data_IF_183049032941
#
_entry.id   IF_183049032941
#
_cell.length_a   1.000
_cell.length_b   1.000
_cell.length_c   1.000
_cell.angle_alpha   90.00
_cell.angle_beta   90.00
_cell.angle_gamma   90.00
#
_symmetry.space_group_name_H-M   'P 1'
#
loop_
_entity.id
_entity.type
_entity.pdbx_description
1 polymer ?
#
# COMPACT_ATOMS: atom_id res chain seq x y z
N UNK A 1 -22.85 -0.11 -65.37
CA UNK A 1 -22.93 -0.83 -64.28
C UNK A 1 -21.50 0.52 -63.58
N UNK A 2 -20.62 0.92 -63.82
CA UNK A 2 -19.51 1.96 -63.88
C UNK A 2 -20.32 2.77 -62.58
N UNK A 3 -21.24 3.62 -62.99
CA UNK A 3 -21.47 4.43 -62.05
C UNK A 3 -22.06 4.09 -60.45
N UNK A 4 -22.21 3.56 -60.28
CA UNK A 4 -22.37 2.72 -58.89
C UNK A 4 -21.65 2.19 -58.40
N UNK A 5 -20.53 1.93 -59.39
CA UNK A 5 -19.48 1.10 -58.70
C UNK A 5 -18.57 2.16 -57.97
N UNK A 6 -18.64 3.41 -58.87
CA UNK A 6 -17.83 4.99 -58.33
C UNK A 6 -18.53 5.18 -57.12
N UNK A 7 -19.88 5.47 -57.23
CA UNK A 7 -20.34 5.98 -55.72
C UNK A 7 -20.30 5.15 -54.47
N UNK A 8 -20.23 3.89 -54.12
CA UNK A 8 -19.80 2.72 -53.47
C UNK A 8 -18.71 3.14 -52.96
N UNK A 9 -17.49 2.71 -53.82
CA UNK A 9 -16.29 3.37 -53.70
C UNK A 9 -16.18 5.28 -52.48
N UNK A 10 -16.98 6.06 -53.41
CA UNK A 10 -16.73 7.14 -52.49
C UNK A 10 -16.95 7.28 -51.00
N UNK A 11 -18.31 6.35 -51.31
CA UNK A 11 -18.84 6.44 -49.67
C UNK A 11 -18.00 5.39 -49.15
N UNK A 12 -17.71 4.61 -48.86
CA UNK A 12 -16.84 3.49 -48.31
C UNK A 12 -15.25 4.67 -47.84
N UNK A 13 -15.06 5.09 -49.00
CA UNK A 13 -14.12 6.33 -48.59
C UNK A 13 -14.68 7.33 -47.27
N UNK A 14 -15.80 8.34 -47.46
CA UNK A 14 -16.26 9.11 -46.48
C UNK A 14 -16.74 8.10 -45.21
N UNK A 15 -16.62 6.98 -45.31
CA UNK A 15 -17.07 6.42 -43.97
C UNK A 15 -15.53 5.53 -42.74
N UNK A 16 -14.95 5.50 -44.08
CA UNK A 16 -13.42 5.47 -43.65
C UNK A 16 -12.50 6.87 -43.09
N UNK A 17 -12.83 7.75 -43.71
CA UNK A 17 -12.07 9.06 -43.51
C UNK A 17 -12.79 9.74 -42.45
N UNK A 18 -14.26 9.77 -42.13
CA UNK A 18 -14.74 10.45 -40.95
C UNK A 18 -14.42 9.64 -39.82
N UNK A 19 -14.14 7.96 -39.99
CA UNK A 19 -13.78 7.44 -38.79
C UNK A 19 -11.98 7.59 -38.35
N UNK A 20 -11.23 8.10 -39.11
CA UNK A 20 -9.65 8.46 -39.25
C UNK A 20 -10.22 9.63 -38.77
N UNK A 21 -10.73 10.84 -38.78
CA UNK A 21 -11.11 11.90 -37.67
C UNK A 21 -11.82 11.81 -36.31
N UNK A 22 -12.38 10.89 -36.05
CA UNK A 22 -13.21 10.47 -34.65
C UNK A 22 -12.00 9.85 -34.24
N UNK A 23 -11.24 8.91 -34.81
CA UNK A 23 -10.07 8.35 -33.73
C UNK A 23 -9.34 9.54 -33.70
N UNK A 24 -8.75 10.42 -34.25
CA UNK A 24 -7.67 11.32 -34.10
C UNK A 24 -7.74 12.42 -33.02
N UNK A 25 -9.38 13.22 -33.39
CA UNK A 25 -10.27 13.72 -32.49
C UNK A 25 -10.16 13.04 -30.66
N UNK A 26 -10.14 11.93 -30.72
CA UNK A 26 -10.23 11.53 -29.83
C UNK A 26 -8.63 11.08 -29.06
N UNK A 27 -7.52 11.15 -29.97
CA UNK A 27 -6.31 11.18 -29.18
C UNK A 27 -6.14 12.45 -28.56
N UNK A 28 -6.82 13.42 -29.86
CA UNK A 28 -6.54 14.95 -29.38
C UNK A 28 -6.86 15.17 -28.17
N UNK A 29 -7.77 14.68 -27.56
CA UNK A 29 -8.89 14.83 -26.44
C UNK A 29 -8.34 14.25 -25.32
N UNK A 30 -7.84 13.27 -25.74
CA UNK A 30 -7.17 12.63 -24.07
C UNK A 30 -5.34 13.07 -24.03
N UNK A 31 -4.91 13.33 -24.84
CA UNK A 31 -3.50 13.85 -25.06
C UNK A 31 -2.81 14.01 -23.30
N UNK A 32 -3.42 14.69 -22.14
CA UNK A 32 -3.20 14.70 -20.86
C UNK A 32 -3.97 13.44 -20.03
N UNK A 33 -4.47 12.88 -20.93
CA UNK A 33 -5.20 11.42 -19.88
C UNK A 33 -4.34 10.49 -19.34
N UNK A 34 -3.73 10.37 -18.44
CA UNK A 34 -2.45 9.42 -18.02
C UNK A 34 -3.15 7.81 -18.09
N UNK A 35 -1.75 7.76 -19.07
CA UNK A 35 -2.08 6.08 -19.51
C UNK A 35 -2.42 5.89 -20.12
N UNK A 36 -2.98 7.32 -21.21
CA UNK A 36 -3.66 7.09 -22.41
C UNK A 36 -3.44 6.73 -23.36
N UNK A 37 -2.87 5.45 -24.31
CA UNK A 37 -2.26 5.01 -25.43
C UNK A 37 -2.92 5.13 -26.69
N UNK A 38 -2.33 5.79 -27.55
CA UNK A 38 -2.14 6.61 -29.19
C UNK A 38 -3.13 5.35 -30.10
N UNK A 39 -3.88 5.80 -30.34
CA UNK A 39 -5.30 5.14 -30.96
C UNK A 39 -4.31 5.35 -32.61
N UNK A 40 -4.21 4.45 -33.94
CA UNK A 40 -4.27 4.85 -34.93
C UNK A 40 -5.04 3.83 -35.80
N UNK A 41 -6.05 3.88 -36.98
CA UNK A 41 -6.84 3.71 -37.85
C UNK A 41 -5.99 2.91 -39.05
N UNK A 42 -6.42 1.81 -39.36
CA UNK A 42 -5.37 1.17 -40.27
C UNK A 42 -6.40 0.86 -41.43
N UNK A 43 -6.25 1.01 -42.32
CA UNK A 43 -7.37 1.49 -43.44
C UNK A 43 -7.04 -0.54 -44.46
N UNK A 44 -7.94 -0.81 -44.91
CA UNK A 44 -7.74 -1.77 -45.89
C UNK A 44 -8.61 -2.02 -47.22
N UNK A 45 -7.95 -2.18 -48.14
CA UNK A 45 -8.63 -2.41 -49.25
C UNK A 45 -9.26 -3.74 -49.20
N UNK A 46 -10.69 -3.41 -49.77
CA UNK A 46 -11.86 -4.07 -49.91
C UNK A 46 -11.89 -4.98 -51.00
N UNK A 47 -12.77 -6.20 -51.33
CA UNK A 47 -12.64 -7.29 -51.89
C UNK A 47 -12.50 -7.06 -53.39
N UNK A 48 -11.70 -6.95 -54.29
CA UNK A 48 -11.95 -6.75 -55.86
C UNK A 48 -12.86 -7.52 -56.53
N UNK A 49 -13.89 -6.26 -57.40
CA UNK A 49 -14.61 -7.16 -57.70
C UNK A 49 -14.58 -7.73 -59.42
N UNK A 50 -15.40 -8.57 -59.92
CA UNK A 50 -14.93 -8.88 -60.97
C UNK A 50 -15.98 -8.19 -62.21
N UNK A 51 -14.89 -7.60 -63.21
CA UNK A 51 -14.90 -6.82 -64.23
C UNK A 51 -16.06 -7.70 -65.39
N UNK A 52 -17.51 -7.37 -65.81
CA UNK A 52 -18.44 -7.78 -66.30
C UNK A 52 -17.62 -8.66 -67.77
N UNK A 53 -17.61 -9.99 -68.17
CA UNK A 53 -16.81 -10.42 -69.13
C UNK A 53 -15.96 -11.18 -68.74
N UNK A 54 -15.05 -11.31 -67.25
CA UNK A 54 -14.31 -12.07 -66.78
C UNK A 54 -12.49 -10.99 -67.35
N UNK A 55 -12.71 -9.75 -67.72
CA UNK A 55 -11.82 -9.20 -68.22
C UNK A 55 -10.68 -8.65 -67.37
N UNK A 56 -11.13 -9.40 -66.00
CA UNK A 56 -10.06 -8.76 -64.78
C UNK A 56 -10.77 -8.21 -63.56
N UNK A 57 -9.95 -7.82 -62.38
CA UNK A 57 -10.75 -7.39 -61.12
C UNK A 57 -10.81 -5.97 -61.21
N UNK A 58 -11.66 -5.12 -60.46
CA UNK A 58 -11.79 -3.47 -60.52
C UNK A 58 -11.76 -3.76 -58.86
N UNK A 59 -10.52 -2.79 -57.88
CA UNK A 59 -10.74 -2.31 -56.53
C UNK A 59 -12.13 -1.93 -55.92
N UNK A 60 -12.68 -2.42 -55.09
CA UNK A 60 -13.92 -1.66 -54.43
C UNK A 60 -13.97 -0.76 -53.83
N UNK A 61 -12.54 -0.09 -53.22
CA UNK A 61 -12.30 0.94 -52.19
C UNK A 61 -11.70 0.62 -50.87
N UNK A 62 -12.05 1.33 -50.13
CA UNK A 62 -11.30 1.53 -49.03
C UNK A 62 -12.21 0.78 -47.59
N UNK A 63 -11.74 -0.02 -46.65
CA UNK A 63 -12.34 0.10 -45.90
C UNK A 63 -11.58 0.25 -44.21
N UNK A 64 -12.09 0.62 -43.07
CA UNK A 64 -11.53 0.38 -41.67
C UNK A 64 -10.87 -0.94 -41.63
N UNK A 65 -9.79 -1.38 -41.65
CA UNK A 65 -9.43 -2.87 -40.85
C UNK A 65 -9.26 -3.03 -39.69
N UNK A 66 -8.28 -1.89 -39.31
CA UNK A 66 -8.43 -2.15 -37.76
C UNK A 66 -8.10 -0.63 -37.24
N UNK A 67 -8.02 -1.08 -35.78
CA UNK A 67 -7.96 0.49 -34.81
C UNK A 67 -7.01 0.07 -34.31
N UNK A 68 -5.53 -0.11 -34.32
CA UNK A 68 -4.17 -0.33 -33.77
C UNK A 68 -3.97 0.74 -32.65
N UNK A 69 -3.77 -0.58 -31.33
CA UNK A 69 -3.11 0.19 -30.12
C UNK A 69 -1.75 0.44 -30.32
N UNK A 70 -1.26 1.82 -29.68
CA UNK A 70 0.20 1.98 -29.41
C UNK A 70 0.54 1.51 -28.12
N UNK A 71 1.12 0.73 -27.58
CA UNK A 71 1.50 0.03 -26.25
C UNK A 71 2.82 -0.92 -26.72
N UNK A 72 3.01 -0.49 -25.32
CA UNK A 72 4.43 -0.99 -25.10
C UNK A 72 4.40 -1.96 -23.87
N UNK A 73 4.24 -3.18 -23.93
CA UNK A 73 3.99 -3.72 -22.90
C UNK A 73 5.17 -3.95 -22.00
N UNK A 74 6.52 -4.04 -22.21
CA UNK A 74 7.82 -4.08 -21.46
C UNK A 74 7.28 -2.56 -20.36
N UNK A 75 7.08 -1.09 -20.88
CA UNK A 75 6.66 0.13 -20.23
C UNK A 75 5.67 -0.47 -19.21
N UNK A 76 4.36 -0.76 -19.58
CA UNK A 76 3.72 -1.27 -18.74
C UNK A 76 4.27 -2.00 -17.36
N UNK A 77 4.67 -3.10 -17.30
CA UNK A 77 5.18 -4.22 -16.10
C UNK A 77 5.91 -3.05 -16.21
N UNK A 78 6.67 -2.85 -16.17
CA UNK A 78 7.79 -1.94 -15.70
C UNK A 78 7.79 -0.96 -14.41
N UNK A 79 6.71 -0.07 -14.89
CA UNK A 79 5.85 0.82 -14.34
C UNK A 79 4.84 0.30 -13.26
N UNK A 80 4.16 -0.90 -13.33
CA UNK A 80 3.33 -1.63 -12.06
C UNK A 80 4.32 -1.96 -11.02
N UNK A 81 5.52 -2.62 -11.42
CA UNK A 81 6.41 -2.93 -10.67
C UNK A 81 7.19 -1.85 -9.75
N UNK A 82 7.41 -0.88 -10.68
CA UNK A 82 7.99 0.19 -9.59
C UNK A 82 6.73 0.99 -8.71
N UNK A 83 5.33 1.07 -9.43
CA UNK A 83 4.24 1.23 -9.05
C UNK A 83 4.10 0.77 -7.36
N UNK A 84 4.15 -0.68 -7.05
CA UNK A 84 4.33 -0.84 -6.21
C UNK A 84 4.73 -1.20 -5.35
N UNK A 85 6.23 -0.83 -5.94
CA UNK A 85 7.42 -0.46 -4.52
C UNK A 85 7.41 0.57 -4.10
N UNK A 86 6.97 1.91 -4.94
CA UNK A 86 6.95 3.52 -4.30
C UNK A 86 5.65 3.41 -3.73
N UNK A 87 4.20 2.43 -3.84
CA UNK A 87 3.15 2.48 -2.60
C UNK A 87 3.63 1.92 -1.68
N UNK A 88 4.26 0.44 -1.73
CA UNK A 88 4.71 0.19 -0.43
C UNK A 88 5.62 0.85 0.43
N UNK A 89 6.69 1.74 -0.14
CA UNK A 89 7.40 2.72 0.62
C UNK A 89 6.64 3.79 0.86
N UNK A 90 6.02 4.54 0.38
CA UNK A 90 5.26 5.74 0.63
C UNK A 90 4.64 5.53 2.03
N UNK A 91 3.81 3.80 2.20
CA UNK A 91 2.95 3.61 3.38
C UNK A 91 3.53 3.31 4.35
N UNK A 92 5.26 2.22 4.63
CA UNK A 92 6.17 2.22 5.34
C UNK A 92 6.45 3.24 5.89
N UNK A 93 6.58 4.79 5.01
CA UNK A 93 7.03 6.02 5.40
C UNK A 93 6.21 6.61 6.61
N UNK A 94 4.67 6.42 5.73
CA UNK A 94 3.58 6.90 6.46
C UNK A 94 3.48 6.32 8.04
N UNK A 95 3.47 5.21 8.21
CA UNK A 95 3.40 4.47 9.24
C UNK A 95 4.25 4.56 10.33
N UNK A 96 5.66 4.52 9.74
CA UNK A 96 6.83 5.09 10.69
C UNK A 96 6.95 5.87 11.32
N UNK A 97 6.37 7.69 10.52
CA UNK A 97 6.41 8.61 10.78
C UNK A 97 5.28 8.73 12.00
N UNK A 98 4.56 7.60 12.17
CA UNK A 98 3.19 7.85 13.15
C UNK A 98 3.70 6.99 14.32
N UNK A 99 4.57 6.02 14.39
CA UNK A 99 5.61 5.27 15.23
C UNK A 99 6.23 6.59 15.41
N UNK A 100 7.07 7.29 15.04
CA UNK A 100 8.17 8.40 15.97
C UNK A 100 7.14 9.27 16.58
N UNK A 101 5.99 9.91 15.72
CA UNK A 101 4.87 10.43 16.72
C UNK A 101 4.60 10.05 18.13
N UNK A 102 4.51 8.75 17.78
CA UNK A 102 4.18 8.38 19.32
C UNK A 102 5.08 7.56 20.32
N UNK A 103 6.30 8.01 20.13
CA UNK A 103 7.21 7.80 20.88
C UNK A 103 7.63 8.99 21.29
N UNK A 104 7.58 10.25 20.53
CA UNK A 104 7.32 11.58 21.13
C UNK A 104 8.90 12.05 21.71
N UNK A 105 10.34 11.44 20.99
CA UNK A 105 11.56 11.52 21.37
C UNK A 105 12.16 12.52 20.16
N UNK A 106 13.00 13.45 20.94
CA UNK A 106 13.49 14.00 22.02
C UNK A 106 12.25 14.51 22.88
N UNK A 107 11.87 14.46 24.29
CA UNK A 107 10.93 15.33 24.52
C UNK A 107 11.17 15.44 26.41
N UNK A 108 10.96 16.34 27.25
CA UNK A 108 11.31 16.17 28.54
C UNK A 108 9.88 15.29 29.44
N UNK A 109 9.18 14.79 29.05
CA UNK A 109 8.21 14.09 28.94
C UNK A 109 7.90 12.44 28.50
N UNK A 110 8.34 12.21 27.54
CA UNK A 110 9.18 10.87 26.83
C UNK A 110 9.44 10.00 27.81
N UNK A 111 9.51 8.78 27.34
CA UNK A 111 9.83 7.76 28.46
C UNK A 111 11.44 7.77 28.73
N UNK A 112 12.48 8.15 27.90
CA UNK A 112 13.82 8.07 28.48
C UNK A 112 13.86 9.11 29.67
N UNK A 113 13.30 10.18 29.39
CA UNK A 113 13.15 11.55 30.13
C UNK A 113 12.05 10.82 32.08
N UNK A 114 11.55 10.17 31.52
CA UNK A 114 11.17 9.58 32.79
C UNK A 114 11.79 8.69 33.14
N UNK A 115 12.21 7.78 32.62
CA UNK A 115 13.04 6.48 33.08
C UNK A 115 14.23 7.58 34.21
N UNK A 116 15.11 8.41 33.42
CA UNK A 116 15.66 9.07 34.23
C UNK A 116 15.31 9.92 35.80
N UNK A 117 14.33 10.46 35.87
CA UNK A 117 13.45 11.15 36.58
C UNK A 117 13.02 9.87 37.64
N UNK A 118 12.58 8.80 37.30
CA UNK A 118 12.11 7.69 38.16
C UNK A 118 13.43 7.25 38.91
N UNK A 119 14.51 6.92 38.08
CA UNK A 119 15.84 6.79 39.30
C UNK A 119 16.59 7.79 39.75
N UNK A 120 16.38 9.10 39.52
CA UNK A 120 16.95 10.26 40.13
C UNK A 120 15.89 10.42 41.11
N UNK A 121 14.71 10.03 41.21
CA UNK A 121 14.28 9.92 42.69
C UNK A 121 14.34 9.31 43.71
N UNK A 122 15.16 8.13 43.30
CA UNK A 122 15.67 7.19 44.25
C UNK A 122 17.09 7.87 44.54
N UNK A 123 17.52 8.43 44.41
CA UNK A 123 18.96 8.97 44.21
C UNK A 123 18.86 10.45 45.40
N UNK A 124 18.04 11.03 45.33
CA UNK A 124 17.02 12.04 46.32
C UNK A 124 16.72 11.88 47.11
N UNK A 125 15.45 10.38 47.26
CA UNK A 125 15.42 9.57 48.53
C UNK A 125 16.31 9.25 49.45
N UNK A 126 17.51 8.55 48.76
CA UNK A 126 18.47 8.01 49.38
C UNK A 126 19.02 9.26 50.20
N UNK A 127 19.50 10.59 50.03
CA UNK A 127 20.25 11.71 50.50
C UNK A 127 18.95 12.02 51.97
N UNK A 128 17.70 11.64 51.91
CA UNK A 128 16.90 11.86 52.97
C UNK A 128 15.72 10.61 53.32
N UNK A 129 15.81 9.55 53.35
CA UNK A 129 15.49 7.66 53.31
C UNK A 129 14.29 7.97 54.86
N UNK A 130 14.37 8.41 55.67
CA UNK A 130 13.14 9.19 56.66
C UNK A 130 11.87 10.17 56.17
N UNK A 131 12.11 10.90 54.96
CA UNK A 131 11.45 11.78 54.57
C UNK A 131 10.18 10.78 53.88
N UNK A 132 8.87 11.38 54.42
CA UNK A 132 7.55 11.06 53.75
C UNK A 132 7.34 11.68 52.29
N UNK A 133 7.72 13.09 52.44
CA UNK A 133 7.41 13.16 51.30
C UNK A 133 8.51 13.20 50.07
N UNK A 134 9.86 12.65 49.99
CA UNK A 134 10.24 12.24 49.45
C UNK A 134 10.15 10.96 48.91
N UNK A 135 9.52 9.94 49.73
CA UNK A 135 8.92 8.67 49.32
C UNK A 135 8.07 8.70 48.52
N UNK A 136 6.93 9.76 48.82
CA UNK A 136 6.03 9.97 48.08
C UNK A 136 6.24 10.50 46.62
N UNK A 137 7.44 11.41 46.20
CA UNK A 137 7.72 11.77 45.50
C UNK A 137 8.23 10.27 44.47
N UNK A 138 9.35 9.47 44.80
CA UNK A 138 9.70 8.51 44.45
C UNK A 138 8.76 7.37 43.74
N UNK A 139 7.74 7.57 44.52
CA UNK A 139 6.28 6.57 44.01
C UNK A 139 5.42 7.55 42.93
N UNK A 140 5.35 8.67 42.98
CA UNK A 140 4.85 9.47 41.85
C UNK A 140 5.70 9.47 40.50
N UNK A 141 7.23 9.34 41.07
CA UNK A 141 7.47 9.28 39.68
C UNK A 141 7.66 7.68 39.00
N UNK A 142 7.57 6.43 39.70
CA UNK A 142 7.28 5.37 39.40
C UNK A 142 5.94 5.29 38.62
N UNK A 143 4.90 6.13 39.33
CA UNK A 143 3.33 6.25 38.65
C UNK A 143 3.13 6.83 37.04
N UNK A 144 4.44 8.01 36.92
CA UNK A 144 4.46 8.50 35.77
C UNK A 144 5.09 7.83 34.90
N UNK A 145 6.22 6.70 35.36
CA UNK A 145 6.73 6.05 34.72
C UNK A 145 5.54 4.91 33.74
N UNK A 146 5.02 4.19 34.71
CA UNK A 146 3.95 3.23 34.60
C UNK A 146 3.02 4.19 33.52
N UNK A 147 2.75 5.37 33.66
CA UNK A 147 1.29 5.76 32.83
C UNK A 147 1.85 6.33 31.69
N UNK A 148 3.47 6.27 31.44
CA UNK A 148 3.61 6.79 29.97
C UNK A 148 3.82 5.40 29.69
N UNK A 149 4.51 4.31 30.01
CA UNK A 149 4.19 2.98 29.13
C UNK A 149 2.85 2.46 28.45
N UNK A 150 1.73 2.56 29.49
CA UNK A 150 0.72 2.35 29.36
C UNK A 150 -0.17 3.55 28.33
N UNK A 151 -0.11 4.74 28.10
CA UNK A 151 -0.08 5.54 27.23
C UNK A 151 0.53 5.39 25.68
N UNK A 152 1.97 4.79 25.92
CA UNK A 152 2.37 4.46 24.72
C UNK A 152 1.73 3.28 24.44
N UNK A 153 1.56 2.45 25.00
CA UNK A 153 0.89 0.67 24.52
C UNK A 153 -0.68 0.95 23.78
N UNK A 154 -1.25 1.83 24.86
CA UNK A 154 -2.78 2.20 23.97
C UNK A 154 -2.66 3.10 22.47
N UNK A 155 -1.87 3.86 22.81
CA UNK A 155 -1.59 4.80 20.67
C UNK A 155 -1.16 3.45 19.81
N UNK A 156 -0.12 2.52 20.74
CA UNK A 156 0.05 1.35 19.40
C UNK A 156 -0.73 0.41 19.13
N UNK A 157 -1.51 0.17 20.01
CA UNK A 157 -2.71 -0.36 20.10
C UNK A 157 -3.68 0.09 18.83
N UNK A 158 -4.27 1.46 19.04
CA UNK A 158 -5.06 2.29 18.50
C UNK A 158 -4.86 2.49 17.00
N UNK A 159 -3.06 2.32 16.48
CA UNK A 159 -2.59 2.52 15.47
C UNK A 159 -2.22 1.17 14.55
N UNK A 160 -2.14 -0.09 15.85
CA UNK A 160 -2.33 -1.07 14.87
C UNK A 160 -3.95 -1.36 14.09
N UNK A 161 -4.80 -0.86 14.96
CA UNK A 161 -6.56 -0.96 14.71
C UNK A 161 -6.87 -0.69 13.57
N UNK A 162 -5.98 0.79 13.38
CA UNK A 162 -6.27 1.68 11.95
C UNK A 162 -5.63 1.31 11.33
N UNK A 163 -4.37 -0.07 10.80
CA UNK A 163 -3.93 -0.55 9.97
C UNK A 163 -4.87 -1.37 9.92
N UNK A 164 -5.19 -2.15 10.59
CA UNK A 164 -6.54 -3.54 10.41
C UNK A 164 -7.61 -3.11 9.26
N UNK A 165 -7.94 -1.76 9.66
CA UNK A 165 -9.09 -1.14 9.20
C UNK A 165 -8.37 -0.73 7.57
N UNK A 166 -7.49 -0.02 7.51
CA UNK A 166 -6.96 0.39 6.00
C UNK A 166 -6.75 -0.98 5.53
N UNK A 167 -6.45 -1.98 5.70
CA UNK A 167 -6.09 -3.54 4.90
C UNK A 167 -7.77 -4.12 4.96
N UNK A 168 -8.51 -4.04 5.22
CA UNK A 168 -10.05 -4.03 5.13
C UNK A 168 -10.22 -3.60 4.16
N UNK A 169 -10.15 -2.18 4.17
CA UNK A 169 -10.61 -1.07 3.14
C UNK A 169 -9.66 -0.93 1.73
N UNK A 170 -8.67 -1.29 2.11
CA UNK A 170 -7.39 -1.74 0.62
C UNK A 170 -7.82 -2.91 -0.02
N UNK A 171 -8.42 -3.89 0.77
CA UNK A 171 -8.79 -5.56 0.16
C UNK A 171 -10.02 -5.09 -0.69
N UNK A 172 -10.98 -4.09 0.17
CA UNK A 172 -12.35 -3.86 -0.56
C UNK A 172 -12.24 -3.28 -1.90
N UNK A 173 -11.21 -2.40 -2.01
CA UNK A 173 -11.04 -1.46 -3.39
C UNK A 173 -10.24 -2.86 -3.92
N UNK A 174 -9.30 -3.41 -3.90
CA UNK A 174 -8.64 -4.43 -4.76
C UNK A 174 -10.05 -5.13 -5.22
N UNK A 175 -10.81 -6.04 -4.66
CA UNK A 175 -12.15 -6.65 -5.46
C UNK A 175 -13.23 -5.71 -6.23
N UNK A 176 -13.35 -4.20 -6.06
CA UNK A 176 -14.19 -2.98 -6.95
C UNK A 176 -12.65 -3.18 -8.36
N UNK A 177 -11.73 -3.47 -7.99
CA UNK A 177 -10.75 -3.16 -9.47
C UNK A 177 -10.87 -5.08 -9.85
N UNK A 178 -10.80 -5.68 -9.32
CA UNK A 178 -11.07 -7.33 -9.81
C UNK A 178 -12.29 -7.41 -10.83
N UNK A 179 -13.79 -6.79 -10.49
CA UNK A 179 -14.74 -7.13 -10.65
C UNK A 179 -14.94 -5.77 -11.69
N UNK A 180 -13.70 -4.48 -12.05
CA UNK A 180 -14.12 -3.65 -13.03
C UNK A 180 -13.32 -4.54 -14.26
N UNK A 181 -12.14 -5.07 -13.94
CA UNK A 181 -11.31 -5.68 -14.98
C UNK A 181 -12.13 -7.22 -15.63
N UNK A 182 -12.80 -7.47 -14.41
CA UNK A 182 -13.67 -8.82 -15.20
C UNK A 182 -14.73 -8.09 -16.53
N UNK A 183 -15.71 -7.38 -15.49
CA UNK A 183 -16.51 -6.65 -16.58
C UNK A 183 -16.00 -6.24 -17.91
N UNK A 184 -14.64 -5.65 -17.82
CA UNK A 184 -13.83 -4.97 -19.50
C UNK A 184 -13.61 -6.05 -19.99
N UNK A 185 -13.42 -7.23 -19.88
CA UNK A 185 -13.33 -8.35 -20.10
C UNK A 185 -14.25 -8.72 -20.96
N UNK A 186 -15.74 -9.03 -20.38
CA UNK A 186 -17.04 -9.39 -20.56
C UNK A 186 -17.38 -8.76 -22.03
N UNK A 187 -16.96 -7.08 -21.45
CA UNK A 187 -17.39 -5.91 -23.01
C UNK A 187 -16.66 -6.56 -24.09
N UNK A 188 -15.47 -7.02 -23.81
CA UNK A 188 -14.81 -7.24 -24.99
C UNK A 188 -14.77 -8.72 -26.12
N UNK A 189 -15.53 -9.26 -25.34
CA UNK A 189 -15.54 -10.74 -25.39
C UNK A 189 -16.84 -10.77 -26.77
N UNK A 190 -17.95 -10.14 -27.11
CA UNK A 190 -18.44 -9.81 -28.08
C UNK A 190 -17.72 -9.13 -29.29
N UNK A 191 -16.67 -8.33 -28.97
CA UNK A 191 -16.28 -7.75 -30.00
C UNK A 191 -15.22 -8.05 -31.09
N UNK A 192 -14.60 -9.04 -30.14
CA UNK A 192 -13.67 -9.87 -30.79
C UNK A 192 -14.42 -11.26 -31.16
N UNK A 193 -15.11 -11.61 -30.97
CA UNK A 193 -16.02 -12.30 -31.71
C UNK A 193 -16.84 -11.97 -33.07
N UNK A 194 -16.61 -10.57 -33.31
CA UNK A 194 -17.12 -9.89 -34.51
C UNK A 194 -16.49 -9.41 -35.47
N UNK A 195 -15.02 -9.90 -34.87
CA UNK A 195 -13.74 -9.39 -35.63
C UNK A 195 -13.51 -7.98 -35.61
N UNK A 196 -14.38 -6.93 -34.24
CA UNK A 196 -13.95 -5.45 -34.27
C UNK A 196 -13.34 -5.40 -33.28
N UNK A 197 -12.24 -4.28 -33.66
CA UNK A 197 -11.15 -3.53 -32.81
C UNK A 197 -11.43 -2.18 -31.95
N UNK A 198 -13.11 -2.01 -31.74
CA UNK A 198 -13.71 -0.88 -31.08
C UNK A 198 -13.63 -1.19 -29.61
N UNK A 199 -12.74 -2.12 -29.50
CA UNK A 199 -12.03 -2.56 -27.91
C UNK A 199 -10.79 -1.64 -27.16
N UNK A 200 -10.36 -0.48 -28.30
CA UNK A 200 -9.12 -0.34 -28.18
C UNK A 200 -9.24 1.01 -26.16
N UNK A 201 -10.89 1.58 -25.99
CA UNK A 201 -10.68 2.26 -25.03
C UNK A 201 -11.05 1.47 -23.96
N UNK A 202 -11.42 -0.17 -24.09
CA UNK A 202 -11.85 -0.48 -22.95
C UNK A 202 -10.16 -1.37 -22.54
N UNK A 203 -9.48 -1.47 -23.75
CA UNK A 203 -7.90 -1.98 -22.68
C UNK A 203 -7.06 -0.79 -22.66
N UNK A 204 -7.43 0.36 -22.97
CA UNK A 204 -6.53 1.33 -22.13
C UNK A 204 -7.40 1.44 -20.56
N UNK A 205 -8.14 1.17 -20.40
CA UNK A 205 -8.92 1.51 -18.90
C UNK A 205 -8.78 0.38 -18.27
N UNK A 206 -8.53 -0.70 -19.08
CA UNK A 206 -8.33 -2.65 -18.03
C UNK A 206 -6.77 -2.20 -17.90
N UNK A 207 -6.23 -1.74 -18.70
CA UNK A 207 -4.52 -1.28 -18.12
C UNK A 207 -4.45 -0.50 -16.75
N UNK A 208 -5.00 0.37 -17.07
CA UNK A 208 -4.67 1.31 -15.65
C UNK A 208 -5.58 0.68 -14.61
N UNK A 209 -6.34 -0.30 -14.72
CA UNK A 209 -7.11 -0.65 -13.59
C UNK A 209 -6.24 -1.60 -12.97
N UNK A 210 -5.54 -1.97 -14.00
CA UNK A 210 -4.39 -3.12 -13.62
C UNK A 210 -2.82 -2.56 -12.81
N UNK A 211 -2.68 -1.13 -13.18
CA UNK A 211 -1.88 -0.43 -12.63
C UNK A 211 -2.20 -0.04 -11.24
N UNK A 212 -3.73 0.47 -10.88
CA UNK A 212 -4.44 0.44 -9.65
C UNK A 212 -3.94 -0.67 -8.62
N UNK A 213 -4.21 -1.87 -9.32
CA UNK A 213 -4.09 -3.22 -8.49
C UNK A 213 -2.88 -3.50 -8.08
N UNK A 214 -1.74 -2.77 -9.09
CA UNK A 214 -0.45 -2.86 -8.71
C UNK A 214 -0.09 -2.44 -7.52
N UNK A 215 -0.47 -1.09 -7.44
CA UNK A 215 -0.07 -0.80 -6.52
C UNK A 215 -0.80 -0.87 -4.79
N UNK A 216 -1.77 -1.34 -4.80
CA UNK A 216 -2.05 -2.17 -3.47
C UNK A 216 -1.77 -3.47 -3.49
N UNK A 217 -1.38 -4.48 -4.20
CA UNK A 217 -0.97 -5.95 -4.01
C UNK A 217 0.10 -6.39 -4.45
N UNK A 218 0.92 -5.30 -5.19
CA UNK A 218 2.49 -5.70 -5.12
C UNK A 218 2.28 -6.26 -7.04
N UNK A 219 3.77 -6.63 -7.52
CA UNK A 219 3.68 -7.15 -9.05
C UNK A 219 2.89 -7.99 -9.40
N UNK A 220 1.73 -7.70 -10.37
CA UNK A 220 0.56 -8.04 -11.09
C UNK A 220 1.06 -8.65 -12.30
N UNK A 221 0.83 -10.03 -12.64
CA UNK A 221 1.21 -10.39 -13.80
C UNK A 221 -0.26 -10.91 -14.38
N UNK A 222 -0.11 -9.85 -15.44
CA UNK A 222 -1.60 -9.90 -16.67
C UNK A 222 -0.91 -10.54 -17.39
N UNK A 223 -1.56 -11.69 -18.22
CA UNK A 223 -1.35 -12.03 -19.39
C UNK A 223 -2.83 -11.77 -20.43
N UNK A 224 -2.78 -11.88 -21.27
CA UNK A 224 -3.69 -11.58 -21.99
C UNK A 224 -3.47 -13.14 -23.46
N UNK A 225 -4.68 -13.46 -23.43
CA UNK A 225 -5.01 -14.95 -24.28
C UNK A 225 -5.24 -14.19 -25.89
N UNK A 226 -4.98 -15.40 -26.68
CA UNK A 226 -5.51 -15.00 -27.95
C UNK A 226 -7.11 -14.75 -28.55
N UNK A 227 -7.43 -14.70 -27.87
CA UNK A 227 -9.15 -13.59 -27.99
C UNK A 227 -8.67 -12.44 -27.55
N UNK A 228 -7.71 -11.68 -27.01
CA UNK A 228 -7.92 -10.56 -26.29
C UNK A 228 -8.20 -9.72 -24.42
N UNK A 229 -8.71 -11.06 -24.31
CA UNK A 229 -8.86 -11.31 -22.85
C UNK A 229 -7.97 -11.78 -21.56
N UNK A 230 -8.21 -10.76 -20.62
CA UNK A 230 -6.85 -10.70 -19.51
C UNK A 230 -6.92 -11.62 -18.23
N UNK A 231 -5.79 -12.44 -17.94
CA UNK A 231 -5.80 -13.08 -16.92
C UNK A 231 -5.21 -12.65 -16.07
N UNK A 232 -4.95 -12.33 -14.75
CA UNK A 232 -4.70 -11.56 -13.55
C UNK A 232 -3.96 -12.34 -12.25
N UNK A 233 -3.01 -12.96 -12.45
CA UNK A 233 -2.09 -13.16 -10.91
C UNK A 233 -1.00 -12.16 -10.35
N UNK A 234 -1.31 -12.66 -8.82
CA UNK A 234 0.14 -12.30 -7.80
C UNK A 234 0.27 -13.08 -7.57
N UNK A 235 1.47 -13.50 -7.49
CA UNK A 235 2.48 -14.39 -6.71
C UNK A 235 2.05 -15.56 -6.75
N UNK A 236 1.62 -16.12 -8.18
CA UNK A 236 0.95 -17.70 -8.53
C UNK A 236 -0.44 -17.42 -8.10
N UNK A 237 -1.45 -16.91 -6.87
CA UNK A 237 -2.87 -16.51 -7.26
C UNK A 237 -3.25 -16.01 -7.78
N UNK A 238 -4.18 -16.88 -8.30
CA UNK A 238 -4.87 -16.41 -10.01
C UNK A 238 -5.56 -15.62 -9.15
N UNK A 239 -6.58 -14.32 -9.59
CA UNK A 239 -7.49 -13.69 -9.29
C UNK A 239 -8.60 -13.40 -10.41
N UNK A 240 -8.17 -13.36 -11.06
CA UNK A 240 -9.12 -13.25 -12.73
C UNK A 240 -8.46 -14.30 -13.25
N UNK A 241 -9.37 -15.05 -13.62
CA UNK A 241 -9.41 -16.06 -15.20
C UNK A 241 -10.21 -15.40 -16.09
N UNK A 242 -9.29 -14.92 -16.79
CA UNK A 242 -10.15 -14.21 -18.10
C UNK A 242 -11.73 -13.81 -17.61
N UNK A 243 -13.27 -14.51 -17.89
CA UNK A 243 -14.19 -13.69 -17.04
C UNK A 243 -14.58 -14.03 -15.68
N UNK A 244 -13.67 -14.79 -15.24
CA UNK A 244 -14.53 -14.82 -13.87
C UNK A 244 -13.50 -14.14 -12.86
N UNK A 245 -14.01 -13.08 -12.37
CA UNK A 245 -12.87 -12.73 -10.92
C UNK A 245 -12.98 -13.07 -9.78
N UNK A 246 -12.28 -13.58 -8.91
CA UNK A 246 -12.58 -14.35 -7.98
C UNK A 246 -12.58 -13.15 -6.80
N UNK A 247 -12.39 -13.60 -5.41
CA UNK A 247 -12.67 -12.54 -4.60
C UNK A 247 -11.21 -12.68 -3.57
N UNK A 248 -10.68 -11.11 -3.38
CA UNK A 248 -9.80 -11.53 -2.09
C UNK A 248 -10.14 -11.19 -0.94
N UNK A 249 -10.04 -12.23 0.57
CA UNK A 249 -10.57 -11.67 1.80
C UNK A 249 -9.45 -11.69 2.43
N UNK A 250 -9.55 -10.69 3.64
CA UNK A 250 -8.54 -11.08 5.21
C UNK A 250 -9.02 -12.37 6.18
N UNK A 251 -8.57 -12.80 6.34
CA UNK A 251 -8.25 -14.01 7.39
C UNK A 251 -7.52 -13.58 8.74
N UNK A 252 -8.17 -13.89 9.82
CA UNK A 252 -7.78 -13.21 11.11
C UNK A 252 -7.48 -14.50 11.32
N UNK A 253 -6.36 -15.13 12.23
CA UNK A 253 -5.91 -16.06 12.69
C UNK A 253 -5.33 -15.49 14.48
N UNK A 254 -5.93 -16.46 15.17
CA UNK A 254 -5.92 -16.16 16.36
C UNK A 254 -4.93 -17.33 16.85
N UNK A 255 -3.49 -17.16 17.62
CA UNK A 255 -3.00 -18.42 18.13
C UNK A 255 -3.37 -19.01 19.46
N UNK A 256 -2.76 -19.76 19.75
CA UNK A 256 -2.73 -20.46 21.56
C UNK A 256 -2.58 -19.43 22.51
N UNK A 257 -1.92 -18.81 21.81
CA UNK A 257 -1.06 -17.58 22.96
C UNK A 257 -1.85 -16.29 22.80
N UNK A 258 -2.90 -16.16 22.08
CA UNK A 258 -4.15 -15.09 22.06
C UNK A 258 -3.42 -13.82 21.01
N UNK A 259 -1.74 -14.30 20.06
CA UNK A 259 -1.70 -13.47 19.07
C UNK A 259 -2.46 -13.55 17.62
N UNK A 260 -3.42 -12.30 17.52
CA UNK A 260 -3.85 -11.99 16.14
C UNK A 260 -2.47 -11.94 15.13
N UNK A 261 -2.60 -12.54 13.90
CA UNK A 261 -2.58 -12.11 12.62
C UNK A 261 -3.18 -12.29 11.67
N UNK A 262 -2.79 -11.12 10.72
CA UNK A 262 -3.33 -10.92 9.61
C UNK A 262 -2.72 -12.04 8.17
N UNK A 263 -3.80 -12.12 7.67
CA UNK A 263 -3.68 -13.26 6.57
C UNK A 263 -4.40 -12.85 5.25
N UNK A 264 -4.00 -13.10 4.09
CA UNK A 264 -4.95 -13.19 3.16
C UNK A 264 -5.09 -14.41 2.08
N UNK A 265 -5.85 -14.56 1.73
CA UNK A 265 -6.88 -15.94 0.68
C UNK A 265 -7.62 -15.28 -0.46
N UNK A 266 -7.75 -16.29 -1.64
CA UNK A 266 -8.57 -15.93 -2.41
C UNK A 266 -9.61 -17.07 -2.20
N UNK A 267 -11.17 -16.49 -2.27
CA UNK A 267 -11.81 -17.44 -2.65
C UNK A 267 -12.71 -17.14 -3.99
N UNK A 268 -13.50 -18.27 -4.05
CA UNK A 268 -14.60 -18.29 -4.99
C UNK A 268 -15.73 -17.90 -5.26
N UNK A 269 -16.04 -16.76 -6.48
CA UNK A 269 -17.17 -16.26 -5.82
C UNK A 269 -18.55 -16.98 -6.03
N UNK A 270 -18.36 -17.78 -6.98
CA UNK A 270 -19.93 -18.66 -7.04
C UNK A 270 -19.91 -19.81 -5.55
N UNK A 271 -18.46 -20.25 -5.12
CA UNK A 271 -18.59 -21.37 -4.39
C UNK A 271 -18.62 -20.67 -2.84
N UNK A 272 -17.98 -19.28 -1.97
CA UNK A 272 -17.67 -19.46 -1.44
C UNK A 272 -16.11 -19.61 -0.81
N UNK A 273 -15.89 -21.10 -1.83
CA UNK A 273 -14.42 -22.04 -1.22
C UNK A 273 -13.18 -21.13 -1.63
N UNK A 274 -11.95 -21.38 -0.15
CA UNK A 274 -10.64 -21.02 -0.75
C UNK A 274 -10.12 -21.86 -1.86
N UNK A 275 -9.79 -20.83 -2.46
CA UNK A 275 -9.08 -21.34 -3.86
C UNK A 275 -7.62 -21.33 -3.43
N UNK A 276 -7.01 -20.55 -2.97
CA UNK A 276 -5.54 -20.74 -2.67
C UNK A 276 -5.32 -19.23 -1.51
N UNK A 277 -4.32 -19.35 -0.67
CA UNK A 277 -3.58 -18.66 -0.03
C UNK A 277 -3.33 -16.59 -1.04
N UNK A 278 -3.36 -16.14 -0.34
CA UNK A 278 -2.92 -14.65 -1.15
C UNK A 278 -1.96 -14.20 -0.58
N UNK A 279 -1.03 -13.91 -1.08
CA UNK A 279 0.32 -13.46 -0.51
C UNK A 279 0.58 -12.22 -1.38
N UNK A 280 0.41 -10.80 -0.73
CA UNK A 280 0.72 -9.23 -1.95
C UNK A 280 2.56 -9.44 -1.45
N UNK A 281 2.94 -9.17 -2.63
CA UNK A 281 4.58 -9.17 -2.54
C UNK A 281 4.97 -7.88 -2.42
N UNK A 282 4.28 -6.88 -2.92
CA UNK A 282 4.55 -5.53 -2.58
C UNK A 282 3.10 -4.63 -2.02
N UNK A 283 3.66 -3.18 -2.23
CA UNK A 283 2.14 -2.55 -2.66
C UNK A 283 2.28 -2.17 -0.90
N UNK A 284 0.60 -1.49 -0.85
CA UNK A 284 0.32 -0.99 0.09
C UNK A 284 -0.27 -2.07 0.93
N UNK A 285 -0.56 -3.24 0.70
CA UNK A 285 -1.42 -4.29 1.76
C UNK A 285 -0.35 -4.90 2.45
N UNK A 286 0.61 -4.80 1.48
CA UNK A 286 2.38 -5.90 1.69
C UNK A 286 2.60 -5.50 2.89
N UNK A 287 2.77 -3.83 2.73
CA UNK A 287 3.24 -2.63 3.71
C UNK A 287 2.56 -2.62 4.97
N UNK A 288 0.93 -2.87 4.95
CA UNK A 288 0.24 -2.89 6.34
C UNK A 288 0.16 -3.95 7.07
N UNK A 289 -0.45 -5.27 6.35
CA UNK A 289 0.15 -6.47 6.87
C UNK A 289 1.67 -6.58 7.45
N UNK A 290 2.48 -6.07 6.79
CA UNK A 290 4.04 -6.26 7.89
C UNK A 290 4.29 -5.63 8.99
N UNK A 291 3.37 -4.39 8.82
CA UNK A 291 3.44 -3.31 10.10
C UNK A 291 2.43 -4.15 11.60
N UNK A 292 1.24 -4.37 10.50
CA UNK A 292 0.27 -5.31 11.87
C UNK A 292 0.68 -6.07 12.54
N UNK A 293 1.34 -7.21 11.21
CA UNK A 293 1.99 -8.69 12.12
C UNK A 293 2.97 -8.39 12.64
N UNK A 294 3.86 -7.53 12.42
CA UNK A 294 5.69 -7.61 13.41
C UNK A 294 5.67 -6.45 14.18
N UNK A 295 5.67 -5.12 13.29
CA UNK A 295 6.06 -3.90 13.46
C UNK A 295 5.28 -3.53 15.24
N UNK A 296 4.05 -3.38 14.65
CA UNK A 296 3.10 -2.97 15.61
C UNK A 296 2.01 -4.15 16.44
N UNK A 297 3.15 -5.90 16.34
CA UNK A 297 3.00 -6.70 17.19
C UNK A 297 4.06 -7.15 18.45
N UNK A 298 3.01 -7.55 19.99
CA UNK A 298 3.60 -7.63 20.72
C UNK A 298 4.94 -9.31 20.86
N UNK A 299 4.30 -9.80 19.97
CA UNK A 299 4.78 -11.16 19.81
C UNK A 299 6.12 -11.29 18.97
N UNK A 300 7.06 -12.56 18.70
CA UNK A 300 7.95 -12.73 18.02
C UNK A 300 7.98 -13.79 16.86
N UNK A 301 6.59 -14.07 16.51
CA UNK A 301 6.05 -14.92 15.47
C UNK A 301 6.95 -14.91 14.23
N UNK A 302 7.30 -13.64 13.85
CA UNK A 302 8.11 -13.53 12.51
C UNK A 302 9.67 -13.38 12.52
N UNK A 303 10.01 -13.22 13.29
CA UNK A 303 11.57 -12.89 13.30
C UNK A 303 12.00 -11.50 12.72
N UNK A 304 10.93 -10.50 12.91
CA UNK A 304 11.34 -8.83 12.25
C UNK A 304 11.44 -7.86 13.94
N UNK A 305 11.58 -6.97 13.53
CA UNK A 305 11.74 -6.22 14.69
C UNK A 305 10.35 -5.46 14.86
N UNK A 306 9.54 -5.75 16.30
CA UNK A 306 9.20 -4.92 16.90
C UNK A 306 9.06 -3.87 17.93
N UNK A 307 8.12 -3.21 17.45
CA UNK A 307 8.57 -1.49 18.67
C UNK A 307 7.53 -2.04 19.87
N UNK A 308 6.07 -2.74 19.87
CA UNK A 308 5.55 -3.01 20.98
C UNK A 308 6.28 -3.91 21.81
N UNK A 309 7.17 -5.19 20.98
CA UNK A 309 7.77 -6.12 22.07
C UNK A 309 9.20 -5.05 23.10
N UNK A 310 9.70 -4.29 22.05
CA UNK A 310 10.88 -3.83 22.64
C UNK A 310 10.24 -2.79 23.76
N UNK A 311 9.27 -2.30 23.98
CA UNK A 311 8.37 -1.48 24.71
C UNK A 311 8.07 -2.81 26.16
N UNK A 312 7.50 -3.71 25.79
CA UNK A 312 7.25 -4.84 26.79
C UNK A 312 8.93 -5.45 27.16
N UNK A 313 9.62 -6.08 26.80
CA UNK A 313 10.85 -6.32 26.84
C UNK A 313 11.37 -4.84 27.96
N UNK A 314 11.22 -3.68 27.66
CA UNK A 314 11.72 -2.73 28.81
C UNK A 314 10.93 -2.77 29.84
N UNK A 315 9.82 -2.95 30.34
CA UNK A 315 8.89 -2.81 31.09
C UNK A 315 9.55 -3.79 31.91
N UNK A 316 9.35 -5.13 31.49
CA UNK A 316 9.60 -6.60 32.33
C UNK A 316 10.66 -6.24 33.00
N UNK A 317 11.79 -5.69 32.03
CA UNK A 317 13.25 -5.59 32.65
C UNK A 317 13.15 -4.27 34.25
N UNK A 318 12.45 -3.52 34.13
CA UNK A 318 12.19 -2.51 35.03
C UNK A 318 11.30 -3.23 36.26
N UNK A 319 10.40 -3.54 36.03
CA UNK A 319 9.81 -4.42 37.07
C UNK A 319 10.60 -5.62 37.59
N UNK A 320 11.08 -6.02 36.96
CA UNK A 320 12.07 -7.74 37.42
C UNK A 320 13.33 -6.94 38.06
N UNK A 321 13.97 -5.79 37.70
CA UNK A 321 15.50 -5.53 37.99
C UNK A 321 15.21 -5.25 39.33
N UNK A 322 14.20 -4.13 39.51
CA UNK A 322 14.20 -2.55 40.56
C UNK A 322 13.07 -3.90 41.75
N UNK A 323 12.10 -4.87 41.63
CA UNK A 323 11.54 -5.79 42.82
C UNK A 323 12.77 -6.34 43.09
N UNK A 324 13.58 -7.17 41.98
CA UNK A 324 14.77 -8.03 42.68
C UNK A 324 15.74 -7.57 43.78
N UNK A 325 15.89 -5.64 43.63
CA UNK A 325 16.46 -5.03 44.58
C UNK A 325 15.50 -4.68 45.93
N UNK A 326 14.34 -4.31 45.28
CA UNK A 326 13.10 -3.96 46.76
C UNK A 326 12.73 -5.28 47.42
N UNK A 327 12.96 -6.27 46.73
CA UNK A 327 12.39 -7.41 47.56
C UNK A 327 13.37 -8.37 49.15
N UNK A 328 14.51 -7.39 48.80
CA UNK A 328 15.72 -7.36 49.91
C UNK A 328 15.48 -6.24 51.08
N UNK A 329 14.59 -5.19 50.89
CA UNK A 329 14.43 -4.29 51.65
C UNK A 329 13.21 -4.02 52.73
N UNK A 330 13.31 -3.08 53.60
CA UNK A 330 12.14 -2.66 54.73
C UNK A 330 11.86 -1.11 54.30
N UNK A 331 10.58 -1.10 54.57
CA UNK A 331 10.09 -0.30 54.80
C UNK A 331 10.20 0.81 55.99
N UNK A 332 9.51 1.65 56.29
CA UNK A 332 9.87 2.45 57.95
C UNK A 332 9.26 1.84 59.08
N UNK A 333 8.79 0.71 58.70
CA UNK A 333 7.91 0.20 59.61
C UNK A 333 7.67 -1.57 59.82
N UNK A 334 8.64 -1.68 59.28
CA UNK A 334 9.00 -3.15 58.84
C UNK A 334 9.54 -3.60 59.97
N UNK A 335 9.04 -4.29 60.48
CA UNK A 335 10.09 -5.33 61.68
C UNK A 335 10.51 -6.89 61.03
N UNK A 336 10.36 -7.15 60.06
CA UNK A 336 10.25 -8.29 59.68
C UNK A 336 10.38 -8.34 58.36
N UNK A 337 11.23 -9.19 57.41
CA UNK A 337 11.05 -9.15 56.24
C UNK A 337 9.92 -8.88 55.19
N UNK A 338 9.61 -8.05 54.59
CA UNK A 338 8.55 -8.08 54.24
C UNK A 338 8.21 -8.46 52.42
N UNK A 339 9.54 -9.29 51.64
CA UNK A 339 9.92 -9.43 50.22
C UNK A 339 8.65 -8.59 49.57
N UNK A 340 8.60 -7.34 49.73
CA UNK A 340 7.64 -6.28 48.89
C UNK A 340 8.43 -6.19 47.71
N UNK A 341 7.30 -5.93 46.70
CA UNK A 341 7.55 -5.63 45.34
C UNK A 341 7.17 -3.93 45.55
N UNK A 342 7.99 -2.92 44.48
CA UNK A 342 7.22 -1.78 43.80
C UNK A 342 6.95 -1.53 42.85
N UNK A 343 6.76 -2.90 42.12
CA UNK A 343 5.81 -2.98 40.59
C UNK A 343 5.28 -4.26 40.79
N UNK A 344 3.62 -4.50 40.47
CA UNK A 344 3.09 -5.78 40.31
C UNK A 344 4.05 -6.56 39.31
N UNK A 345 4.69 -8.24 39.99
CA UNK A 345 5.37 -8.48 39.27
C UNK A 345 4.65 -9.34 38.06
N UNK A 346 2.99 -9.54 38.17
CA UNK A 346 2.16 -9.96 37.02
C UNK A 346 2.37 -8.70 35.90
N UNK A 347 2.36 -7.81 35.75
CA UNK A 347 2.41 -6.70 34.68
C UNK A 347 4.11 -6.49 34.45
N UNK A 348 4.23 -7.37 33.57
CA UNK A 348 5.47 -7.31 32.93
C UNK A 348 5.62 -6.65 31.19
N UNK A 349 4.81 -5.92 30.92
CA UNK A 349 4.41 -5.80 29.57
C UNK A 349 4.21 -4.35 29.68
N UNK A 350 4.41 -3.33 28.54
CA UNK A 350 4.18 -1.74 28.74
C UNK A 350 2.90 -1.51 29.11
N UNK A 351 1.51 -2.62 28.43
CA UNK A 351 0.03 -2.60 28.70
C UNK A 351 -0.09 -2.41 29.85
N UNK A 352 0.44 -3.58 31.29
CA UNK A 352 0.62 -4.04 31.94
C UNK A 352 0.73 -3.42 33.83
N UNK A 353 1.86 -3.04 32.97
CA UNK A 353 2.75 -2.28 34.33
C UNK A 353 2.02 -1.60 35.49
N UNK A 354 2.30 -2.05 36.75
CA UNK A 354 1.64 -0.61 37.63
C UNK A 354 2.56 -1.27 38.67
N UNK A 355 2.02 -0.35 40.15
CA UNK A 355 2.65 -0.24 41.24
C UNK A 355 2.02 -1.06 41.52
N UNK A 356 2.66 -1.89 42.65
CA UNK A 356 2.23 -3.04 43.63
C UNK A 356 1.43 -2.08 44.34
N UNK A 357 0.07 -2.79 45.03
CA UNK A 357 -1.00 -2.55 45.74
C UNK A 357 -0.23 -2.27 47.29
N UNK A 358 0.63 -3.04 47.69
CA UNK A 358 1.35 -2.87 49.32
C UNK A 358 1.81 -1.19 49.32
N UNK A 359 2.48 -1.15 48.00
CA UNK A 359 3.34 0.61 47.76
C UNK A 359 2.30 1.95 47.44
N UNK A 360 1.27 1.46 46.78
CA UNK A 360 0.49 2.41 46.04
C UNK A 360 -0.38 3.41 47.09
N UNK A 361 -0.02 4.33 47.10
CA UNK A 361 -0.61 5.38 48.41
C UNK A 361 -0.01 5.35 49.74
N UNK A 362 1.05 4.01 49.99
CA UNK A 362 1.55 3.99 50.92
C UNK A 362 3.36 4.40 51.25
N UNK A 363 3.35 5.24 51.09
CA UNK A 363 4.98 5.44 51.38
C UNK A 363 5.79 4.89 51.83
N UNK A 364 5.23 4.87 53.43
CA UNK A 364 6.33 4.27 54.43
C UNK A 364 6.00 2.63 54.02
N UNK A 365 5.26 2.42 53.62
CA UNK A 365 5.86 0.67 52.56
C UNK A 365 6.78 0.61 51.65
N UNK A 366 7.44 1.62 51.59
CA UNK A 366 8.32 1.52 50.00
C UNK A 366 9.91 1.00 50.68
N UNK A 367 10.40 0.02 50.22
CA UNK A 367 11.09 -0.67 50.83
C UNK A 367 12.65 0.01 50.19
N UNK A 368 13.54 0.74 51.43
CA UNK A 368 14.68 1.64 50.88
C UNK A 368 15.86 1.38 52.23
N UNK A 369 15.50 0.66 52.93
CA UNK A 369 16.55 0.07 54.03
C UNK A 369 16.80 -1.29 53.82
N UNK A 370 18.23 -1.74 53.77
CA UNK A 370 18.62 -3.31 54.11
C UNK A 370 18.11 -4.13 55.89
N UNK A 371 18.18 -3.26 56.75
CA UNK A 371 17.38 -3.84 57.33
C UNK A 371 16.44 -3.17 58.40
N UNK A 372 15.61 -3.76 59.19
CA UNK A 372 14.58 -3.72 60.31
C UNK A 372 14.83 -2.15 61.13
N UNK A 373 13.94 -1.17 61.13
CA UNK A 373 13.96 -0.14 62.30
C UNK A 373 15.40 0.41 62.15
N UNK A 374 15.72 0.61 60.90
CA UNK A 374 17.12 1.50 60.51
C UNK A 374 16.16 3.04 59.38
N UNK A 375 15.41 3.40 60.26
CA UNK A 375 14.99 4.67 59.08
C UNK A 375 16.11 5.39 58.15
N UNK A 376 16.93 5.87 58.75
CA UNK A 376 18.15 6.33 58.26
C UNK A 376 19.04 5.80 56.93
N UNK A 377 18.94 4.53 57.08
CA UNK A 377 19.49 3.66 55.81
C UNK A 377 18.62 3.47 54.42
N UNK A 378 19.81 4.22 53.69
CA UNK A 378 19.45 4.30 52.24
C UNK A 378 20.03 3.52 51.22
N UNK A 379 20.54 2.03 51.83
CA UNK A 379 21.40 0.78 51.16
C UNK A 379 20.14 0.69 49.84
N UNK A 380 19.13 0.27 49.77
CA UNK A 380 18.30 -0.04 48.83
C UNK A 380 18.18 0.75 47.84
N UNK A 381 17.58 2.24 48.50
CA UNK A 381 17.37 3.47 47.42
C UNK A 381 18.66 3.81 46.27
N UNK A 382 20.15 3.46 47.09
CA UNK A 382 21.05 3.75 46.38
C UNK A 382 21.12 2.41 45.56
N UNK A 383 20.82 1.55 45.44
CA UNK A 383 21.14 0.27 44.65
C UNK A 383 19.95 0.51 43.43
N UNK A 384 18.45 0.80 43.97
CA UNK A 384 17.91 1.15 43.27
C UNK A 384 17.74 2.35 41.69
N UNK A 385 18.61 3.11 42.60
CA UNK A 385 19.21 3.97 41.37
C UNK A 385 20.49 3.86 40.76
N UNK A 386 21.42 2.99 41.05
CA UNK A 386 22.34 2.50 40.19
C UNK A 386 22.34 1.82 39.28
N UNK A 387 21.03 0.89 38.74
CA UNK A 387 20.15 0.31 37.88
C UNK A 387 20.00 1.24 36.44
N UNK A 388 19.86 2.43 36.91
CA UNK A 388 20.13 3.98 35.90
C UNK A 388 21.71 3.15 35.29
N UNK A 389 22.59 2.89 35.48
CA UNK A 389 23.83 2.72 35.13
C UNK A 389 24.40 1.22 34.58
N UNK A 390 23.56 0.60 35.41
CA UNK A 390 23.60 -0.90 35.25
C UNK A 390 23.60 -1.58 33.81
N UNK A 391 24.93 -2.13 32.96
CA UNK A 391 25.48 -2.29 31.57
C UNK A 391 24.91 -3.66 31.14
N UNK A 392 24.04 -4.56 32.11
CA UNK A 392 23.92 -5.74 32.29
C UNK A 392 22.29 -5.90 32.55
N UNK A 393 21.57 -4.28 32.81
CA UNK A 393 20.08 -3.92 32.91
C UNK A 393 19.04 -5.13 31.89
N UNK A 394 19.04 -4.88 30.53
CA UNK A 394 18.75 -5.58 29.28
C UNK A 394 19.52 -5.76 28.38
N UNK A 395 19.64 -7.43 27.63
CA UNK A 395 20.55 -7.47 26.55
C UNK A 395 21.86 -6.85 26.64
N UNK A 396 22.18 -6.95 27.58
CA UNK A 396 24.10 -6.34 27.98
C UNK A 396 23.94 -4.67 27.67
N UNK A 397 23.00 -4.13 27.81
CA UNK A 397 22.83 -2.28 27.88
C UNK A 397 22.59 -1.97 29.14
N UNK A 398 22.20 -0.34 29.42
CA UNK A 398 21.31 -0.02 30.11
C UNK A 398 20.22 0.11 29.55
N UNK A 399 18.83 0.40 30.58
CA UNK A 399 17.48 1.03 29.96
C UNK A 399 17.38 2.12 28.78
N UNK A 400 18.31 2.95 29.16
CA UNK A 400 18.33 4.42 28.46
C UNK A 400 19.10 3.71 26.86
N UNK A 401 20.32 2.73 26.78
CA UNK A 401 20.85 2.80 25.47
C UNK A 401 20.07 1.61 24.77
N UNK A 402 19.20 0.58 25.35
CA UNK A 402 18.39 -0.11 24.58
C UNK A 402 17.54 0.79 24.11
N UNK A 403 16.64 2.07 25.03
CA UNK A 403 15.61 2.35 24.42
C UNK A 403 16.29 3.25 23.06
N UNK A 404 17.16 3.91 23.19
CA UNK A 404 17.83 4.58 21.92
C UNK A 404 18.26 3.88 20.83
N UNK A 405 18.57 2.69 21.20
CA UNK A 405 19.05 1.49 19.89
C UNK A 405 17.18 1.14 19.21
N UNK A 406 16.33 1.10 20.01
CA UNK A 406 15.10 0.87 19.83
C UNK A 406 14.61 2.08 19.17
N UNK A 407 14.89 3.39 19.14
CA UNK A 407 14.47 4.73 18.60
C UNK A 407 15.49 5.03 17.53
N UNK A 408 16.76 4.51 17.35
CA UNK A 408 17.52 4.75 16.13
C UNK A 408 17.34 3.62 14.42
N UNK A 409 16.76 2.41 15.69
CA UNK A 409 16.14 1.51 14.20
C UNK A 409 14.67 1.84 13.92
N UNK A 410 14.12 2.74 14.68
CA UNK A 410 12.75 3.03 13.92
C UNK A 410 13.01 4.27 12.90
N UNK A 411 13.78 5.45 13.25
CA UNK A 411 14.23 6.23 12.68
C UNK A 411 14.89 5.74 11.50
N UNK A 412 15.83 4.74 11.69
CA UNK A 412 16.48 4.25 10.21
C UNK A 412 15.58 3.79 9.26
N UNK A 413 14.44 2.86 9.57
CA UNK A 413 13.81 2.35 9.13
C UNK A 413 12.69 3.84 8.27
N UNK A 414 12.26 4.68 9.23
CA UNK A 414 11.64 5.81 8.71
C UNK A 414 12.34 6.28 7.13
N UNK A 415 13.73 6.54 7.66
CA UNK A 415 14.27 7.05 6.44
C UNK A 415 14.18 6.70 5.24
N UNK A 416 15.05 5.04 5.37
CA UNK A 416 15.06 3.84 4.46
C UNK A 416 13.59 4.27 3.41
N UNK A 417 12.75 4.19 4.33
CA UNK A 417 11.30 3.82 3.69
C UNK A 417 10.99 5.09 2.69
N UNK A 418 11.28 6.25 3.19
CA UNK A 418 11.19 7.71 2.99
C UNK A 418 11.95 7.81 1.42
N UNK A 419 13.14 7.61 1.92
CA UNK A 419 14.42 7.77 0.53
C UNK A 419 13.97 6.05 -0.35
N UNK A 420 13.18 5.34 -0.06
CA UNK A 420 12.64 4.77 -1.04
C UNK A 420 11.83 5.60 -1.92
N UNK A 421 10.64 5.54 -0.95
CA UNK A 421 9.56 6.42 -1.87
C UNK A 421 9.89 7.56 -2.84
N UNK A 422 10.88 8.38 -2.55
CA UNK A 422 11.74 9.34 -3.26
C UNK A 422 11.83 8.91 -4.22
N UNK A 423 12.97 7.90 -4.14
CA UNK A 423 13.94 7.07 -5.23
C UNK A 423 12.43 6.14 -6.13
N UNK A 424 11.81 5.71 -6.14
CA UNK A 424 10.66 4.78 -6.71
C UNK A 424 9.95 5.99 -7.44
N UNK A 425 9.76 7.09 -6.79
CA UNK A 425 8.80 7.82 -7.07
C UNK A 425 9.71 8.78 -8.68
N UNK A 426 10.98 8.97 -8.37
CA UNK A 426 11.56 9.28 -9.63
C UNK A 426 11.50 8.82 -10.85
N UNK A 427 12.04 7.03 -10.47
CA UNK A 427 11.95 6.25 -11.50
C UNK A 427 10.78 6.09 -11.94
N UNK A 428 9.52 5.99 -11.38
CA UNK A 428 8.03 6.41 -12.09
C UNK A 428 7.93 7.54 -12.71
N UNK A 429 8.43 8.88 -12.92
CA UNK A 429 7.90 9.98 -13.49
C UNK A 429 9.03 9.77 -14.81
N UNK A 430 9.88 9.03 -14.48
CA UNK A 430 11.10 8.29 -15.59
C UNK A 430 10.38 7.68 -16.82
N UNK A 431 9.85 6.62 -16.12
CA UNK A 431 9.46 5.09 -16.94
C UNK A 431 8.00 6.05 -17.85
N UNK A 432 7.18 6.81 -16.81
CA UNK A 432 6.18 7.18 -17.65
C UNK A 432 6.43 8.66 -18.97
N UNK A 433 7.58 9.55 -18.85
CA UNK A 433 8.00 10.45 -20.05
C UNK A 433 9.01 9.47 -20.87
N UNK A 434 9.32 8.50 -20.50
CA UNK A 434 9.66 7.39 -21.83
C UNK A 434 8.72 7.10 -22.20
N UNK A 435 7.42 5.86 -21.74
CA UNK A 435 6.57 5.45 -21.85
C UNK A 435 5.67 6.87 -23.18
N UNK A 436 5.86 8.07 -22.10
CA UNK A 436 4.95 8.95 -23.80
C UNK A 436 5.61 9.58 -24.67
N UNK A 437 7.08 9.00 -24.63
CA UNK A 437 7.78 9.38 -26.06
C UNK A 437 7.81 8.33 -26.83
N UNK A 438 7.35 7.47 -26.55
CA UNK A 438 7.19 6.07 -27.69
C UNK A 438 6.08 6.08 -28.40
N UNK A 439 4.90 6.31 -27.26
CA UNK A 439 3.43 5.64 -27.39
C UNK A 439 2.76 6.80 -27.58
N UNK A 440 3.34 8.42 -26.39
CA UNK A 440 2.17 9.19 -26.48
C UNK A 440 1.89 10.00 -27.61
N UNK A 441 0.61 11.24 -27.45
CA UNK A 441 0.08 11.40 -28.12
C UNK A 441 0.62 12.96 -28.74
N UNK A 442 1.65 13.14 -29.93
CA UNK A 442 1.70 14.15 -30.77
C UNK A 442 0.89 15.41 -31.05
N UNK A 443 0.55 16.13 -30.80
CA UNK A 443 -0.46 16.86 -31.07
C UNK A 443 -0.24 17.56 -32.59
N UNK A 444 0.92 17.65 -32.95
CA UNK A 444 1.12 18.37 -34.21
C UNK A 444 1.23 16.79 -34.72
N UNK A 445 1.15 16.17 -34.66
CA UNK A 445 1.15 14.91 -35.76
C UNK A 445 -0.53 14.46 -36.37
N UNK A 446 -0.99 14.99 -34.72
CA UNK A 446 -2.19 14.46 -34.80
C UNK A 446 -3.01 15.68 -35.74
N UNK A 447 -2.84 16.72 -35.19
CA UNK A 447 -3.20 18.18 -36.44
C UNK A 447 -3.17 17.73 -37.97
N UNK A 448 -1.64 17.57 -38.18
CA UNK A 448 -1.64 17.22 -39.26
C UNK A 448 -2.25 15.88 -40.26
N UNK A 449 -2.44 14.86 -39.45
CA UNK A 449 -3.66 13.59 -39.63
C UNK A 449 -4.92 13.91 -39.95
N UNK A 450 -5.47 14.80 -38.84
CA UNK A 450 -6.90 15.15 -39.31
C UNK A 450 -6.95 15.96 -40.48
N UNK A 451 -5.95 17.41 -40.58
CA UNK A 451 -6.16 18.05 -41.98
C UNK A 451 -6.07 17.13 -43.04
N UNK A 452 -5.27 15.94 -42.75
CA UNK A 452 -4.88 14.85 -43.90
C UNK A 452 -6.59 14.09 -44.50
N UNK A 453 -7.04 13.57 -43.36
CA UNK A 453 -8.15 12.88 -43.38
C UNK A 453 -9.35 13.86 -43.61
N UNK A 454 -9.48 15.31 -43.26
CA UNK A 454 -10.34 16.40 -44.16
C UNK A 454 -10.31 16.62 -45.57
N UNK A 455 -9.30 16.62 -45.86
CA UNK A 455 -9.20 16.78 -47.30
C UNK A 455 -9.56 15.45 -48.10
N UNK A 456 -9.08 14.34 -47.50
CA UNK A 456 -9.28 12.99 -48.12
C UNK A 456 -11.33 12.69 -47.99
N UNK A 457 -11.60 13.19 -47.30
CA UNK A 457 -13.27 13.39 -47.20
C UNK A 457 -13.90 14.14 -47.58
N UNK A 458 -13.15 15.54 -47.91
CA UNK A 458 -13.88 16.88 -48.69
C UNK A 458 -13.44 15.73 -50.77
N UNK A 459 -12.49 15.07 -50.72
CA UNK A 459 -12.34 14.35 -52.18
C UNK A 459 -13.74 13.32 -52.39
N UNK A 460 -13.28 12.56 -51.44
CA UNK A 460 -14.45 11.36 -51.36
C UNK A 460 -15.60 12.16 -52.01
N UNK A 461 -16.13 13.42 -51.01
CA UNK A 461 -17.71 13.70 -51.25
C UNK A 461 -17.78 14.56 -52.78
N UNK A 462 -16.80 14.71 -53.41
CA UNK A 462 -16.72 15.46 -54.41
C UNK A 462 -16.73 14.61 -55.34
N UNK A 463 -16.26 13.05 -55.09
CA UNK A 463 -16.53 11.79 -56.26
C UNK A 463 -17.89 11.35 -56.08
N UNK A 464 -18.54 11.39 -54.64
CA UNK A 464 -19.94 11.11 -54.48
C UNK A 464 -21.16 12.16 -55.16
N UNK A 465 -20.68 13.53 -55.27
CA UNK A 465 -21.57 14.59 -56.02
C UNK A 465 -21.30 14.66 -57.21
N UNK A 466 -20.23 14.11 -58.32
CA UNK A 466 -20.00 14.39 -58.93
C UNK A 466 -20.65 12.73 -60.01
N UNK A 467 -20.42 12.06 -59.38
CA UNK A 467 -21.19 10.66 -59.90
C UNK A 467 -22.83 10.31 -59.55
N UNK A 468 -23.20 11.31 -58.57
CA UNK A 468 -25.04 11.67 -58.66
C UNK A 468 -25.07 12.70 -60.15
N UNK A 469 -24.54 13.64 -60.30
CA UNK A 469 -24.84 14.53 -61.33
C UNK A 469 -24.53 13.91 -62.68
N UNK A 470 -23.79 13.31 -62.75
CA UNK A 470 -23.73 12.05 -63.94
C UNK A 470 -24.89 11.30 -64.35
N UNK A 471 -24.82 10.56 -62.76
CA UNK A 471 -26.02 9.62 -63.03
C UNK A 471 -27.56 10.28 -62.88
N UNK A 472 -28.20 11.45 -63.00
CA UNK A 472 -28.50 12.52 -62.78
C UNK A 472 -28.97 12.81 -64.65
N UNK A 473 -27.93 12.96 -65.16
CA UNK A 473 -27.88 13.17 -66.25
C UNK A 473 -28.18 12.26 -67.17
N UNK A 474 -27.38 11.05 -67.18
CA UNK A 474 -28.04 9.93 -67.58
C UNK A 474 -29.60 9.10 -67.44
N UNK A 475 -30.20 9.56 -66.51
CA UNK A 475 -31.48 9.21 -66.44
C UNK A 475 -32.33 10.62 -67.12
N UNK A 476 -31.78 11.74 -67.19
CA UNK A 476 -32.62 12.42 -67.81
C UNK A 476 -32.41 12.56 -69.52
N UNK A 477 -31.06 11.78 -69.97
CA UNK A 477 -30.88 11.21 -71.49
C UNK A 477 -31.90 10.09 -72.02
N UNK A 478 -32.29 9.13 -70.71
CA UNK A 478 -33.14 8.36 -71.14
C UNK A 478 -34.59 8.34 -71.19
N UNK A 479 -35.25 9.61 -71.19
CA UNK A 479 -36.17 10.50 -71.24
C UNK A 479 -36.99 11.17 -72.32
#
# INVERSE_FOLDING_TARGET
MGNFGALEIGKRALIAQRFGMDVTSNNIANVNTPGYARQRVEFGETDPQLLPGGKGYIGSGVEVANVRLFREEYFDREIRNNLSKKSGFENDSSILSRVETILNEPSDDGIDATIDKFFNSFQELANQPESIARREFALNQAQSLVDEFNGMSARFTELRSQVSEKITTSTDEVNRIIERITELNNKLTPLVSLGSDAGATIINERARAVEQLSALVGPVNATVDTKGLMSVSVNGASIISTVIGHKVQVSETTSSSGERTLSMQVISRASGDVISKFNPGAGEIASNLKHYNVTLDGNDSSGGFSIVKSLDELAGAIVNKVNTVAQTGYGLDDVTAPNRNIFDPTGTTAASIKLDPAVLNQPRNLPISIEAGTPGDNTIARQIAALADDPTFINAQTAQQFYANTLNRVATAGADAANGAKTTSLVNDQLNAQRESVIGVNLDEEALSLIRYQRAFEAAARIVNTTNELLGTLINLGR
#
